data_IF_973675357798
#
_entry.id   IF_973675357798
#
_cell.length_a   1.000
_cell.length_b   1.000
_cell.length_c   1.000
_cell.angle_alpha   90.00
_cell.angle_beta   90.00
_cell.angle_gamma   90.00
#
_symmetry.space_group_name_H-M   'P 1'
#
loop_
_entity.id
_entity.type
_entity.pdbx_description
1 polymer ?
#
# COMPACT_ATOMS: atom_id res chain seq x y z
N UNK A 1 -2.64 -17.03 17.92
CA UNK A 1 -1.38 -17.67 18.19
C UNK A 1 -0.04 -16.90 17.78
N UNK A 2 -0.37 -16.73 16.21
CA UNK A 2 1.22 -16.07 15.94
C UNK A 2 1.14 -14.64 16.57
N UNK A 3 0.62 -13.84 16.64
CA UNK A 3 0.32 -12.59 17.25
C UNK A 3 0.99 -12.47 18.70
N UNK A 4 0.69 -13.83 19.68
CA UNK A 4 1.41 -13.95 20.43
C UNK A 4 2.92 -14.21 21.13
N UNK A 5 3.57 -14.99 19.90
CA UNK A 5 4.65 -15.31 19.69
C UNK A 5 5.67 -14.42 18.92
N UNK A 6 4.95 -13.44 17.64
CA UNK A 6 5.82 -12.35 17.00
C UNK A 6 5.90 -11.51 17.78
N UNK A 7 7.37 -10.62 17.66
CA UNK A 7 7.54 -10.02 18.35
C UNK A 7 7.60 -8.41 17.47
N UNK A 8 7.65 -8.71 16.29
CA UNK A 8 7.56 -7.45 15.49
C UNK A 8 6.40 -7.28 14.78
N UNK A 9 5.75 -5.88 15.59
CA UNK A 9 4.50 -5.29 14.73
C UNK A 9 4.46 -5.31 12.96
N UNK A 10 5.97 -4.80 12.07
CA UNK A 10 5.45 -4.80 10.99
C UNK A 10 5.97 -6.51 10.05
N UNK A 11 6.53 -7.34 10.92
CA UNK A 11 6.02 -8.94 10.47
C UNK A 11 4.46 -8.97 10.66
N UNK A 12 3.96 -8.91 11.73
CA UNK A 12 2.68 -9.12 12.08
C UNK A 12 1.47 -8.25 10.66
N UNK A 13 2.06 -6.84 10.41
CA UNK A 13 0.91 -6.28 9.33
C UNK A 13 1.42 -6.61 8.27
N UNK A 14 2.59 -7.08 7.37
CA UNK A 14 3.08 -7.83 6.30
C UNK A 14 2.36 -9.59 6.04
N UNK A 15 2.16 -9.62 7.37
CA UNK A 15 1.49 -11.43 7.35
C UNK A 15 -0.41 -10.97 7.24
N UNK A 16 -0.25 -9.99 8.19
CA UNK A 16 -2.60 -9.24 8.16
C UNK A 16 -2.49 -8.90 6.18
N UNK A 17 -1.51 -8.59 5.75
CA UNK A 17 -1.53 -8.27 4.39
C UNK A 17 -1.97 -9.10 3.42
N UNK A 18 -0.86 -10.18 3.55
CA UNK A 18 -0.65 -11.76 2.66
C UNK A 18 -2.06 -12.55 3.30
N UNK A 19 -2.90 -12.53 4.35
CA UNK A 19 -3.58 -13.18 4.56
C UNK A 19 -5.05 -12.45 3.79
N UNK A 20 -5.02 -11.11 3.91
CA UNK A 20 -6.52 -10.59 3.45
C UNK A 20 -5.91 -9.92 1.65
N UNK A 21 -5.17 -9.94 1.11
CA UNK A 21 -4.39 -9.99 -0.12
C UNK A 21 -4.59 -10.80 -1.00
N UNK A 22 -4.03 -10.83 -1.96
CA UNK A 22 -4.67 -12.03 -3.47
C UNK A 22 -2.81 -12.49 -3.55
N UNK A 23 -2.19 -12.79 -3.01
CA UNK A 23 -0.92 -12.94 -3.32
C UNK A 23 -0.44 -13.98 -1.97
N UNK A 24 0.65 -15.20 -2.43
CA UNK A 24 1.18 -15.69 -1.61
C UNK A 24 2.70 -15.59 -1.38
N UNK A 25 3.77 -15.43 -0.07
CA UNK A 25 4.91 -15.49 -0.40
C UNK A 25 5.23 -16.97 0.06
N UNK A 26 6.03 -17.72 -0.59
CA UNK A 26 6.49 -19.08 -0.16
C UNK A 26 7.80 -19.08 0.13
N UNK A 27 8.09 -18.77 1.26
CA UNK A 27 9.52 -18.77 2.31
C UNK A 27 10.39 -20.13 1.94
N UNK A 28 9.91 -21.14 0.90
CA UNK A 28 10.73 -22.32 0.86
C UNK A 28 11.17 -22.23 -0.55
N UNK A 29 12.16 -21.29 -1.21
CA UNK A 29 12.66 -21.91 -2.31
C UNK A 29 11.36 -21.95 -3.66
N UNK A 30 9.94 -21.69 -3.45
CA UNK A 30 9.14 -21.61 -4.60
C UNK A 30 8.71 -19.96 -4.80
N UNK A 31 8.78 -19.61 -5.74
CA UNK A 31 8.43 -18.01 -6.70
C UNK A 31 6.53 -17.78 -5.64
N UNK A 32 6.60 -16.62 -5.37
CA UNK A 32 5.41 -16.15 -4.99
C UNK A 32 4.37 -16.27 -5.67
N UNK A 33 3.35 -17.00 -5.42
CA UNK A 33 1.83 -16.82 -6.53
C UNK A 33 1.02 -15.79 -6.01
N UNK A 34 0.17 -15.04 -7.19
CA UNK A 34 -0.31 -14.12 -7.45
C UNK A 34 -1.34 -14.31 -7.64
N UNK A 35 -2.46 -13.55 -7.67
CA UNK A 35 -4.25 -13.72 -8.23
C UNK A 35 -4.80 -15.03 -7.23
N UNK A 36 -4.39 -15.47 -6.10
CA UNK A 36 -4.72 -15.92 -5.21
C UNK A 36 -6.38 -15.44 -4.57
N UNK A 37 -6.93 -16.74 -4.00
CA UNK A 37 -8.26 -15.89 -3.09
C UNK A 37 -7.47 -15.23 -1.34
N UNK A 38 -8.16 -14.27 -1.23
CA UNK A 38 -7.49 -13.78 0.05
C UNK A 38 -7.86 -15.50 1.02
N UNK A 39 -7.45 -15.54 2.03
CA UNK A 39 -7.51 -16.24 3.18
C UNK A 39 -8.51 -15.89 4.18
N UNK A 40 -8.60 -14.53 3.75
CA UNK A 40 -9.34 -14.03 5.48
C UNK A 40 -9.59 -12.31 4.61
N UNK A 41 -9.95 -11.82 5.60
CA UNK A 41 -10.74 -9.83 5.26
C UNK A 41 -10.02 -10.12 6.81
N UNK A 42 -9.72 -8.30 6.74
CA UNK A 42 -9.81 -7.27 7.76
C UNK A 42 -11.07 -7.07 8.56
N UNK A 43 -12.03 -7.43 8.42
CA UNK A 43 -13.76 -7.44 8.92
C UNK A 43 -13.72 -9.22 10.05
N UNK A 44 -13.66 -9.99 9.14
CA UNK A 44 -13.08 -11.37 9.36
C UNK A 44 -11.55 -11.43 10.77
N UNK A 45 -10.78 -11.43 11.24
CA UNK A 45 -10.15 -10.99 11.71
C UNK A 45 -10.49 -9.85 12.98
N UNK A 46 -10.90 -8.89 12.95
CA UNK A 46 -11.14 -7.85 13.74
C UNK A 46 -12.26 -8.45 14.77
N UNK A 47 -13.54 -8.92 14.01
CA UNK A 47 -14.50 -10.06 14.26
C UNK A 47 -14.32 -10.77 15.15
N UNK A 48 -13.05 -12.05 14.90
CA UNK A 48 -12.62 -13.12 16.12
C UNK A 48 -11.91 -12.38 16.99
N UNK A 49 -11.01 -11.57 17.05
CA UNK A 49 -10.31 -10.96 17.90
C UNK A 49 -11.32 -10.17 19.15
N UNK A 50 -12.55 -9.65 18.71
CA UNK A 50 -13.39 -9.10 19.31
C UNK A 50 -14.24 -10.40 20.44
N UNK A 51 -14.43 -11.42 19.73
CA UNK A 51 -14.75 -12.48 19.68
C UNK A 51 -13.54 -13.27 20.90
N UNK A 52 -12.86 -12.55 21.23
CA UNK A 52 -12.01 -13.75 21.46
C UNK A 52 -10.81 -12.83 22.76
N UNK A 53 -11.10 -11.97 23.04
CA UNK A 53 -10.46 -10.90 23.80
C UNK A 53 -9.40 -11.45 24.76
N UNK A 54 -9.49 -12.42 25.71
CA UNK A 54 -9.11 -13.33 26.39
C UNK A 54 -7.74 -14.06 25.84
N UNK A 55 -7.74 -14.18 24.48
CA UNK A 55 -6.79 -15.01 23.75
C UNK A 55 -5.34 -14.49 23.83
N UNK A 56 -4.47 -15.36 23.95
CA UNK A 56 -3.13 -14.52 24.27
C UNK A 56 -2.68 -13.93 22.48
N UNK A 57 -2.29 -12.14 22.89
CA UNK A 57 -1.95 -11.80 21.91
C UNK A 57 -3.64 -11.23 20.98
N UNK A 58 -4.19 -11.37 21.28
CA UNK A 58 -5.98 -10.24 20.63
C UNK A 58 -5.63 -9.24 20.49
N UNK A 59 -5.50 -9.10 21.58
CA UNK A 59 -5.07 -7.11 21.91
C UNK A 59 -4.40 -6.62 20.97
N UNK A 60 -2.78 -7.74 20.64
CA UNK A 60 -1.85 -6.91 19.97
C UNK A 60 -2.56 -7.07 18.39
N UNK A 61 -3.07 -8.48 18.04
CA UNK A 61 -3.49 -8.49 16.99
C UNK A 61 -4.39 -7.14 16.66
N UNK A 62 -5.37 -7.55 17.41
CA UNK A 62 -6.90 -5.77 17.32
C UNK A 62 -5.90 -4.32 16.92
N UNK A 63 -4.87 -4.18 17.70
CA UNK A 63 -3.86 -3.27 17.49
C UNK A 63 -3.23 -2.51 16.07
N UNK A 64 -2.76 -4.56 15.78
CA UNK A 64 -2.49 -4.08 14.13
C UNK A 64 -3.21 -3.73 13.30
N UNK A 65 -4.39 -4.66 13.24
CA UNK A 65 -5.30 -5.04 12.23
C UNK A 65 -6.06 -3.21 11.78
N UNK A 66 -5.88 -2.24 12.45
CA UNK A 66 -5.90 -0.70 12.13
C UNK A 66 -5.45 -0.22 11.03
N UNK A 67 -4.18 -0.96 10.88
CA UNK A 67 -3.04 -0.05 10.15
C UNK A 67 -3.54 -1.42 9.20
N UNK A 68 -3.97 -2.23 8.81
CA UNK A 68 -3.89 -2.82 7.58
C UNK A 68 -5.00 -2.18 6.72
N UNK A 69 -5.10 -2.94 5.19
CA UNK A 69 -5.87 -2.70 3.62
C UNK A 69 -6.04 -4.41 3.44
N UNK A 70 -7.59 -4.69 2.90
CA UNK A 70 -7.66 -5.48 2.24
C UNK A 70 -7.40 -5.41 0.80
N UNK A 71 -7.36 -6.73 -0.12
CA UNK A 71 -7.04 -6.23 -1.50
C UNK A 71 -5.31 -5.80 -1.92
N UNK A 72 -4.38 -6.37 -1.05
CA UNK A 72 -3.00 -5.99 -1.61
C UNK A 72 -3.00 -7.03 -2.43
N UNK A 73 -2.15 -7.06 -3.90
CA UNK A 73 -2.02 -8.01 -4.74
C UNK A 73 -0.58 -8.56 -4.94
N UNK A 74 0.31 -7.41 -4.27
CA UNK A 74 1.50 -8.33 -4.49
C UNK A 74 2.85 -7.28 -2.75
N UNK A 75 3.60 -8.49 -2.27
CA UNK A 75 4.28 -7.34 -1.54
C UNK A 75 4.93 -6.26 -1.56
N UNK A 76 5.26 -5.78 -2.61
CA UNK A 76 5.66 -4.42 -3.50
C UNK A 76 4.61 -3.29 -2.99
N UNK A 77 3.38 -3.89 -3.19
CA UNK A 77 2.57 -2.59 -2.91
C UNK A 77 2.33 -2.77 -1.43
N UNK A 78 2.12 -3.71 -0.70
CA UNK A 78 1.84 -4.10 0.83
C UNK A 78 3.37 -3.17 1.78
N UNK A 79 4.89 -3.07 1.18
CA UNK A 79 5.52 -2.35 2.01
C UNK A 79 5.76 -0.87 1.46
N UNK A 80 4.56 -0.62 0.11
CA UNK A 80 4.15 0.57 -0.10
C UNK A 80 3.36 1.37 0.85
N UNK A 81 2.13 0.48 0.92
CA UNK A 81 0.92 0.69 1.76
C UNK A 81 1.49 1.00 3.39
N UNK A 82 2.48 -0.05 3.70
CA UNK A 82 2.92 0.27 5.18
C UNK A 82 3.68 1.62 5.43
N UNK A 83 4.50 1.52 4.30
CA UNK A 83 5.63 2.65 4.28
C UNK A 83 4.85 4.42 3.97
N UNK A 84 3.85 4.36 3.26
CA UNK A 84 2.94 5.85 3.40
C UNK A 84 2.34 5.90 4.43
N UNK A 85 1.33 5.05 4.60
CA UNK A 85 0.28 4.91 5.69
C UNK A 85 0.67 5.10 7.47
N UNK A 86 1.47 4.27 7.73
CA UNK A 86 1.53 4.23 8.98
C UNK A 86 2.30 5.36 9.84
N UNK A 87 1.48 5.99 10.91
CA UNK A 87 1.78 6.32 11.74
C UNK A 87 3.43 7.23 11.96
N UNK A 88 3.74 8.58 11.84
CA UNK A 88 5.56 8.57 11.80
C UNK A 88 5.73 8.09 13.26
N UNK A 89 5.38 7.83 14.19
CA UNK A 89 5.55 7.01 15.54
C UNK A 89 6.33 5.95 15.24
N UNK A 90 5.73 4.98 13.79
CA UNK A 90 6.34 3.52 13.68
C UNK A 90 7.35 4.18 12.52
N UNK A 91 7.86 5.19 11.84
CA UNK A 91 8.65 5.11 11.02
C UNK A 91 7.76 5.38 9.56
N UNK A 92 6.37 5.20 9.06
CA UNK A 92 6.13 5.57 8.44
C UNK A 92 5.41 6.92 7.59
N UNK A 93 4.76 7.59 6.77
CA UNK A 93 4.66 8.66 6.37
C UNK A 93 3.51 9.41 6.69
N UNK A 94 3.04 8.40 7.65
CA UNK A 94 1.48 9.37 8.14
C UNK A 94 0.34 9.71 7.32
N UNK A 95 0.30 8.91 5.86
CA UNK A 95 -0.45 9.73 4.91
C UNK A 95 -2.11 8.81 5.03
N UNK A 96 -2.26 8.24 6.36
CA UNK A 96 -3.50 6.97 6.43
C UNK A 96 -3.56 5.85 5.32
N UNK A 97 -3.67 5.10 5.98
CA UNK A 97 -4.03 3.65 5.52
C UNK A 97 -4.83 3.69 3.99
N UNK A 98 -4.01 3.33 2.92
CA UNK A 98 -5.26 3.60 1.61
C UNK A 98 -5.82 2.43 1.65
N UNK A 99 -6.87 2.39 0.63
CA UNK A 99 -7.36 1.55 0.10
C UNK A 99 -6.72 1.04 -0.83
N UNK A 100 -6.44 -0.26 -1.22
CA UNK A 100 -5.63 -1.09 -2.62
C UNK A 100 -6.51 -2.16 -3.06
N UNK A 101 -6.11 -1.69 -4.37
CA UNK A 101 -6.64 -2.38 -5.60
C UNK A 101 -8.22 -1.98 -6.07
N UNK A 102 -8.69 -0.67 -5.79
CA UNK A 102 -9.48 -0.18 -5.37
C UNK A 102 -10.33 0.55 -6.35
N UNK A 103 -11.45 -0.41 -6.78
CA UNK A 103 -12.03 -0.02 -8.09
C UNK A 103 -12.78 1.27 -8.40
N UNK A 104 -12.66 2.34 -9.66
CA UNK A 104 -13.09 3.23 -9.64
C UNK A 104 -14.25 3.36 -11.02
N UNK A 105 -15.92 3.84 -10.50
CA UNK A 105 -16.39 3.43 -11.67
C UNK A 105 -15.79 4.59 -13.02
N UNK A 106 -15.79 4.16 -14.10
CA UNK A 106 -15.60 5.14 -15.17
C UNK A 106 -16.93 6.10 -15.63
N UNK A 107 -17.08 7.20 -15.31
CA UNK A 107 -17.99 8.16 -16.02
C UNK A 107 -17.87 7.78 -17.73
N UNK A 108 -19.20 8.57 -18.52
CA UNK A 108 -19.23 8.77 -20.11
C UNK A 108 -17.93 9.25 -20.56
N UNK A 109 -17.35 10.46 -19.91
CA UNK A 109 -16.19 10.67 -20.69
C UNK A 109 -14.68 9.85 -20.78
N UNK A 110 -14.89 9.36 -19.37
CA UNK A 110 -13.63 8.17 -19.23
C UNK A 110 -14.10 6.61 -20.02
N UNK A 111 -15.10 6.11 -19.82
CA UNK A 111 -15.57 5.34 -20.94
C UNK A 111 -14.98 5.54 -22.12
N UNK A 112 -15.72 6.91 -23.21
CA UNK A 112 -15.03 6.81 -24.53
C UNK A 112 -13.26 7.21 -24.78
N UNK A 113 -12.64 7.65 -23.83
CA UNK A 113 -11.33 7.41 -23.91
C UNK A 113 -10.81 5.76 -23.67
N UNK A 114 -11.16 5.17 -23.02
CA UNK A 114 -10.75 3.81 -22.67
C UNK A 114 -11.67 2.47 -23.11
N UNK A 115 -12.79 2.44 -23.42
CA UNK A 115 -13.64 1.77 -23.44
C UNK A 115 -14.14 0.71 -21.92
N UNK A 116 -13.13 1.29 -21.10
CA UNK A 116 -13.30 0.61 -19.76
C UNK A 116 -14.75 0.78 -19.24
N UNK A 117 -15.36 0.37 -18.17
CA UNK A 117 -16.27 0.51 -17.08
C UNK A 117 -15.99 1.00 -15.79
N UNK A 118 -14.36 0.23 -15.90
CA UNK A 118 -14.27 0.63 -13.99
C UNK A 118 -12.56 0.69 -14.26
N UNK A 119 -11.71 1.20 -13.43
CA UNK A 119 -10.51 1.43 -12.92
C UNK A 119 -9.95 0.86 -12.15
N UNK A 120 -8.99 -0.08 -11.46
CA UNK A 120 -8.43 -0.64 -10.77
C UNK A 120 -6.72 -0.17 -10.06
N UNK A 121 -7.04 0.81 -8.94
CA UNK A 121 -6.19 1.45 -8.94
C UNK A 121 -5.41 0.80 -7.14
N UNK A 122 -4.17 0.65 -7.31
CA UNK A 122 -3.28 -0.18 -6.79
C UNK A 122 -3.21 0.21 -5.13
N UNK A 123 -3.35 2.00 -4.73
CA UNK A 123 -3.01 2.62 -3.63
C UNK A 123 -3.61 3.68 -3.47
N UNK A 124 -5.10 3.68 -3.24
CA UNK A 124 -6.03 4.39 -3.23
C UNK A 124 -6.63 5.51 -1.69
N UNK A 125 -6.77 6.34 -1.95
CA UNK A 125 -7.36 7.98 -1.24
C UNK A 125 -8.62 8.12 -1.79
N UNK A 126 -9.74 7.26 -2.02
CA UNK A 126 -10.76 8.21 -2.42
C UNK A 126 -11.57 9.17 -2.80
N UNK A 127 -11.54 9.56 -0.92
CA UNK A 127 -11.73 11.06 -0.66
C UNK A 127 -11.10 11.96 -1.15
N UNK A 128 -10.04 12.28 -1.18
CA UNK A 128 -9.17 12.79 -1.87
C UNK A 128 -9.22 13.04 -3.55
N UNK A 129 -9.42 11.54 -4.10
CA UNK A 129 -9.30 11.19 -5.73
C UNK A 129 -7.93 11.58 -5.96
N UNK A 130 -7.23 10.47 -5.09
CA UNK A 130 -5.93 10.04 -5.51
C UNK A 130 -5.52 8.69 -5.45
N UNK A 131 -4.56 8.46 -6.35
CA UNK A 131 -4.51 7.09 -6.72
C UNK A 131 -2.61 6.70 -7.07
N UNK A 132 -2.57 6.18 -6.21
CA UNK A 132 -0.94 5.95 -6.51
C UNK A 132 -0.47 4.66 -6.63
N UNK A 133 -0.08 4.43 -8.36
CA UNK A 133 -0.05 3.24 -9.04
C UNK A 133 1.64 2.81 -9.02
N UNK A 134 1.66 1.75 -8.92
CA UNK A 134 3.09 0.73 -9.04
C UNK A 134 3.84 0.69 -10.40
N UNK A 135 4.55 1.12 -10.79
CA UNK A 135 5.17 0.81 -12.19
C UNK A 135 6.31 -0.20 -11.81
N UNK A 136 6.24 -1.18 -12.56
CA UNK A 136 7.18 -2.81 -12.28
C UNK A 136 8.27 -2.34 -13.44
N UNK A 137 9.22 -2.49 -13.51
CA UNK A 137 10.69 -2.65 -14.59
C UNK A 137 10.08 -3.36 -15.69
N UNK A 138 9.09 -4.69 -15.63
CA UNK A 138 9.21 -5.49 -15.94
C UNK A 138 8.25 -5.53 -17.56
N UNK A 139 8.00 -3.60 -17.38
CA UNK A 139 6.95 -3.57 -18.70
C UNK A 139 8.22 -2.44 -19.87
N UNK A 140 8.60 -3.26 -20.52
CA UNK A 140 9.40 -3.21 -22.15
C UNK A 140 8.37 -3.38 -22.54
N UNK A 141 7.25 -2.73 -22.71
CA UNK A 141 5.67 -2.66 -23.53
C UNK A 141 5.76 -1.52 -24.67
N UNK A 142 5.74 -2.32 -25.27
CA UNK A 142 5.80 -1.64 -26.58
C UNK A 142 4.97 -0.34 -26.20
N UNK A 143 4.76 0.67 -27.94
CA UNK A 143 3.70 1.51 -28.26
C UNK A 143 2.18 1.11 -27.84
N UNK A 144 1.90 0.12 -27.82
CA UNK A 144 0.72 -0.27 -27.28
C UNK A 144 0.17 0.19 -25.47
N UNK A 145 1.26 -0.54 -25.06
CA UNK A 145 1.23 -0.20 -23.47
C UNK A 145 0.96 1.03 -23.32
N UNK A 146 2.20 1.95 -23.94
CA UNK A 146 2.17 3.26 -23.31
C UNK A 146 0.60 4.12 -23.74
N UNK A 147 0.58 3.91 -25.07
CA UNK A 147 -1.02 4.29 -25.17
C UNK A 147 -1.95 4.21 -24.38
N UNK A 148 -2.17 2.86 -23.86
CA UNK A 148 -3.18 2.55 -23.28
C UNK A 148 -2.83 2.91 -21.44
N UNK A 149 -1.67 3.15 -20.86
CA UNK A 149 -1.54 4.09 -19.77
C UNK A 149 -1.67 5.21 -20.07
N UNK A 150 -1.36 6.07 -21.06
CA UNK A 150 -1.92 7.66 -21.00
C UNK A 150 -3.10 7.90 -21.23
N UNK A 151 -3.67 6.37 -22.48
CA UNK A 151 -5.52 6.92 -22.04
C UNK A 151 -6.31 6.81 -20.56
N UNK A 152 -5.38 5.75 -19.65
CA UNK A 152 -5.96 5.65 -18.47
C UNK A 152 -5.52 6.50 -17.32
N UNK A 153 -4.49 7.44 -17.96
CA UNK A 153 -4.37 8.40 -16.84
C UNK A 153 -5.02 9.78 -17.08
N UNK A 154 -5.23 9.86 -18.56
CA UNK A 154 -6.58 11.16 -18.89
C UNK A 154 -7.91 10.67 -18.43
N UNK A 155 -8.21 9.40 -18.39
CA UNK A 155 -9.38 9.03 -17.72
C UNK A 155 -9.67 9.48 -16.44
N UNK A 156 -8.38 8.96 -15.79
CA UNK A 156 -9.04 9.37 -13.89
C UNK A 156 -8.75 10.56 -14.11
N UNK A 157 -7.68 11.33 -14.66
CA UNK A 157 -7.82 12.56 -14.74
C UNK A 157 -8.89 13.63 -15.20
N UNK A 158 -9.87 13.25 -15.96
CA UNK A 158 -11.11 13.68 -16.60
C UNK A 158 -12.14 13.49 -15.08
N UNK A 159 -12.15 12.76 -14.64
CA UNK A 159 -12.83 12.30 -13.23
C UNK A 159 -11.78 13.25 -11.94
N UNK A 160 -11.38 14.07 -12.43
CA UNK A 160 -10.67 14.67 -11.52
C UNK A 160 -9.93 14.28 -10.14
N UNK A 161 -9.04 12.50 -10.98
CA UNK A 161 -7.77 12.10 -9.83
C UNK A 161 -6.91 12.72 -10.58
N UNK A 162 -5.89 12.57 -9.19
CA UNK A 162 -4.76 12.62 -8.96
C UNK A 162 -4.09 11.19 -9.18
N UNK A 163 -3.02 11.28 -10.39
CA UNK A 163 -2.24 9.79 -10.50
C UNK A 163 -0.95 10.03 -10.24
N UNK A 164 -0.20 9.20 -8.71
CA UNK A 164 1.46 9.52 -9.21
C UNK A 164 1.89 8.37 -8.91
N UNK A 165 2.57 8.00 -9.82
CA UNK A 165 3.27 6.81 -10.39
C UNK A 165 4.58 6.59 -9.59
N UNK A 166 4.62 5.41 -8.97
CA UNK A 166 6.05 4.99 -8.12
C UNK A 166 6.86 3.95 -8.57
N UNK A 167 7.76 3.93 -8.85
CA UNK A 167 8.74 2.96 -9.44
C UNK A 167 9.53 2.27 -8.41
N UNK A 168 9.92 0.80 -9.03
CA UNK A 168 10.81 0.43 -8.05
C UNK A 168 12.17 0.86 -7.09
N UNK A 169 12.67 1.51 -8.24
CA UNK A 169 14.20 2.68 -7.80
C UNK A 169 13.27 3.85 -7.05
N UNK A 170 12.26 4.48 -7.17
CA UNK A 170 12.13 5.80 -6.27
C UNK A 170 11.37 5.10 -5.28
N UNK A 171 10.90 3.41 -4.56
CA UNK A 171 10.77 2.95 -3.63
C UNK A 171 12.05 2.69 -2.77
N UNK A 172 13.03 2.22 -3.24
CA UNK A 172 14.22 1.86 -2.79
C UNK A 172 15.23 3.43 -2.56
N UNK A 173 14.71 4.38 -3.36
CA UNK A 173 15.46 5.81 -2.82
C UNK A 173 14.82 6.15 -1.74
N UNK A 174 15.38 6.61 -0.52
CA UNK A 174 14.83 7.39 0.56
C UNK A 174 14.30 8.70 0.12
N UNK A 175 15.53 8.95 -0.59
CA UNK A 175 15.04 10.97 -1.25
C UNK A 175 14.09 10.81 -1.66
N UNK A 176 13.79 9.55 -2.90
CA UNK A 176 13.10 9.95 -3.57
C UNK A 176 11.35 9.90 -3.18
N UNK A 177 11.36 8.68 -2.05
CA UNK A 177 10.18 7.96 -1.20
C UNK A 177 10.00 8.99 -0.48
N UNK A 178 10.47 9.97 -0.08
CA UNK A 178 10.57 11.60 0.90
C UNK A 178 9.76 12.42 -0.06
N UNK A 179 9.96 12.66 -1.42
CA UNK A 179 9.88 13.94 -2.19
C UNK A 179 8.19 13.25 -2.71
N UNK A 180 8.07 12.18 -3.01
CA UNK A 180 6.92 11.42 -3.48
C UNK A 180 5.86 11.65 -1.92
N UNK A 181 6.22 11.24 -0.99
CA UNK A 181 5.95 11.13 0.13
C UNK A 181 4.87 12.96 0.38
N UNK A 182 5.81 13.62 0.44
CA UNK A 182 5.38 15.01 0.27
C UNK A 182 4.61 15.48 -0.61
N UNK A 183 5.02 14.94 -1.42
CA UNK A 183 3.68 15.09 -2.86
C UNK A 183 2.42 14.85 -2.47
N UNK A 184 2.13 13.66 -2.13
CA UNK A 184 0.82 12.80 -1.26
C UNK A 184 0.46 13.83 -0.19
N UNK A 185 1.30 14.02 0.66
CA UNK A 185 0.87 14.96 1.51
C UNK A 185 0.49 15.93 1.95
N UNK A 186 0.86 16.76 0.62
CA UNK A 186 0.23 18.05 -0.16
C UNK A 186 -0.88 17.87 -0.60
N UNK A 187 -1.34 17.04 -1.45
CA UNK A 187 -2.14 16.85 -2.16
C UNK A 187 -3.55 16.11 -0.97
N UNK A 188 -3.09 15.46 -0.16
CA UNK A 188 -4.46 14.88 1.39
C UNK A 188 -4.49 16.15 1.95
N UNK A 189 -3.92 17.75 1.56
CA UNK A 189 -4.50 18.63 2.76
C UNK A 189 -3.81 18.41 3.79
N UNK A 190 -2.47 17.64 4.10
CA UNK A 190 -2.20 17.25 5.47
C UNK A 190 -1.25 18.09 6.16
N UNK A 191 -1.16 18.55 6.89
CA UNK A 191 0.20 19.44 6.98
C UNK A 191 1.70 18.70 7.72
N UNK A 192 2.95 19.03 6.88
CA UNK A 192 3.76 18.41 7.18
C UNK A 192 4.97 18.60 8.56
N UNK A 193 4.29 18.42 9.73
CA UNK A 193 4.79 18.50 10.84
C UNK A 193 5.33 17.51 11.62
N UNK A 194 6.53 17.27 11.77
CA UNK A 194 7.00 16.18 12.19
C UNK A 194 6.86 16.56 13.92
N UNK A 195 6.27 15.83 14.88
CA UNK A 195 6.08 16.12 16.24
C UNK A 195 7.00 14.48 16.75
N UNK A 196 7.39 13.98 15.78
CA UNK A 196 7.82 12.50 16.68
C UNK A 196 9.77 12.93 17.12
N UNK A 197 9.77 12.51 17.77
CA UNK A 197 11.40 12.46 18.53
C UNK A 197 11.97 11.00 17.53
N UNK A 198 13.30 11.32 17.07
CA UNK A 198 13.82 10.82 16.83
C UNK A 198 13.30 9.63 15.37
N UNK A 199 12.08 10.91 14.55
CA UNK A 199 11.82 10.19 13.06
C UNK A 199 12.29 9.40 12.27
N UNK A 200 13.92 10.09 12.12
CA UNK A 200 14.69 9.63 11.24
C UNK A 200 15.10 7.83 11.63
N UNK A 201 15.36 8.03 12.52
CA UNK A 201 15.67 6.52 12.34
C UNK A 201 14.88 5.05 12.98
N UNK A 202 13.27 6.16 13.41
CA UNK A 202 12.09 5.39 13.07
C UNK A 202 11.89 4.77 11.91
N UNK A 203 12.51 6.19 10.75
CA UNK A 203 11.73 5.78 9.16
C UNK A 203 12.68 4.77 8.80
N UNK A 204 14.29 4.57 9.00
CA UNK A 204 15.58 4.05 8.61
C UNK A 204 14.80 2.11 9.46
N UNK A 205 14.50 2.51 9.96
CA UNK A 205 14.31 1.12 11.27
C UNK A 205 13.55 0.43 10.52
N UNK A 206 12.35 1.44 9.96
CA UNK A 206 11.00 0.41 8.97
C UNK A 206 11.25 0.19 7.78
N UNK A 207 12.31 0.99 7.25
CA UNK A 207 12.58 0.44 6.12
C UNK A 207 13.59 -0.90 5.69
N UNK A 208 14.42 -0.68 6.77
CA UNK A 208 15.07 -2.16 7.32
C UNK A 208 14.51 -3.36 7.39
N UNK A 209 13.11 -3.12 8.19
CA UNK A 209 12.40 -4.21 8.68
C UNK A 209 11.10 -4.96 7.59
N UNK A 210 11.09 -3.40 6.31
CA UNK A 210 10.33 -4.20 5.31
C UNK A 210 11.35 -4.62 4.33
N UNK A 211 12.49 -4.60 4.74
CA UNK A 211 13.59 -5.41 3.44
C UNK A 211 14.13 -4.15 2.04
N UNK A 212 13.49 -2.80 2.55
CA UNK A 212 14.26 -1.68 1.77
C UNK A 212 15.32 -0.99 2.04
N UNK A 213 15.89 -0.45 0.67
CA UNK A 213 17.27 -0.15 0.97
C UNK A 213 17.60 1.07 2.37
N UNK A 214 18.40 1.67 2.97
CA UNK A 214 18.25 2.64 3.77
C UNK A 214 19.70 3.64 3.48
N UNK A 215 20.15 3.22 2.17
CA UNK A 215 21.29 4.80 1.83
C UNK A 215 20.54 5.68 1.01
N UNK A 216 21.51 6.53 0.95
CA UNK A 216 21.28 8.25 0.40
C UNK A 216 21.83 8.00 -0.87
N UNK A 217 21.00 7.24 -1.73
CA UNK A 217 21.76 7.01 -2.94
C UNK A 217 20.74 8.38 -4.54
#
# INVERSE_FOLDING_TARGET
HIAAQETSMIALLELGYELCGSYQTRRTGTSSAYQVEPLSSIHALADFATRNPSLRGATKAAKTLRYLADNSASPRETKKAILLGLPMMYGGYGLGIPRMNYEVKANPAARALTGKSCFRCDLCWPEAKLDVEYQSRESHSGEEKRIEDSRRTNALASMGWTVVSVTNDELDSLVATDAIADRIRKHLGKRSQVRVANYHSRKLKLRRQLGLPIGYD
#
